data_IF_874214413151
#
_entry.id   IF_874214413151
#
_cell.length_a   1.000
_cell.length_b   1.000
_cell.length_c   1.000
_cell.angle_alpha   90.00
_cell.angle_beta   90.00
_cell.angle_gamma   90.00
#
_symmetry.space_group_name_H-M   'P 1'
#
loop_
_entity.id
_entity.type
_entity.pdbx_description
1 polymer ?
#
# COMPACT_ATOMS: atom_id res chain seq x y z
N UNK A 1 -18.54 -33.06 23.01
CA UNK A 1 -18.43 -32.66 21.58
C UNK A 1 -18.69 -32.07 20.93
N UNK A 2 -20.16 -31.52 20.83
CA UNK A 2 -20.88 -29.91 20.85
C UNK A 2 -20.56 -29.03 21.44
N UNK A 3 -20.90 -29.11 22.76
CA UNK A 3 -20.42 -28.22 23.57
C UNK A 3 -18.77 -27.17 23.57
N UNK A 4 -18.03 -27.99 23.62
CA UNK A 4 -16.58 -27.92 22.79
C UNK A 4 -16.65 -26.72 21.76
N UNK A 5 -17.69 -27.63 20.43
CA UNK A 5 -17.60 -26.54 19.33
C UNK A 5 -18.26 -25.52 19.66
N UNK A 6 -19.30 -25.37 20.01
CA UNK A 6 -19.86 -23.85 20.51
C UNK A 6 -18.67 -23.24 21.34
N UNK A 7 -18.15 -23.38 22.11
CA UNK A 7 -16.93 -23.03 22.83
C UNK A 7 -16.48 -22.04 22.04
N UNK A 8 -15.63 -23.23 21.19
CA UNK A 8 -14.26 -22.82 20.19
C UNK A 8 -15.05 -21.59 19.07
N UNK A 9 -16.45 -21.94 18.50
CA UNK A 9 -16.88 -20.93 18.00
C UNK A 9 -17.46 -19.40 18.33
N UNK A 10 -17.98 -19.63 19.85
CA UNK A 10 -17.79 -18.65 20.68
C UNK A 10 -16.63 -17.69 20.67
N UNK A 11 -15.39 -18.34 21.28
CA UNK A 11 -14.41 -17.78 21.59
C UNK A 11 -14.34 -16.95 19.93
N UNK A 12 -14.17 -17.70 18.52
CA UNK A 12 -13.80 -16.89 17.30
C UNK A 12 -15.05 -15.73 16.82
N UNK A 13 -15.87 -15.76 17.25
CA UNK A 13 -17.08 -15.12 16.56
C UNK A 13 -16.96 -13.70 18.14
N UNK A 14 -15.93 -13.64 19.35
CA UNK A 14 -15.85 -12.80 19.98
C UNK A 14 -14.21 -12.09 19.75
N UNK A 15 -13.42 -12.77 19.05
CA UNK A 15 -12.31 -12.68 18.54
C UNK A 15 -12.21 -11.28 17.14
N UNK A 16 -13.48 -12.26 16.25
CA UNK A 16 -13.75 -11.29 15.31
C UNK A 16 -14.42 -10.12 15.40
N UNK A 17 -15.46 -10.04 16.41
CA UNK A 17 -15.93 -8.84 17.21
C UNK A 17 -14.76 -7.63 17.82
N UNK A 18 -14.05 -8.09 18.54
CA UNK A 18 -13.06 -7.11 18.99
C UNK A 18 -12.02 -6.84 17.79
N UNK A 19 -11.52 -7.51 16.87
CA UNK A 19 -10.92 -7.26 15.76
C UNK A 19 -11.50 -5.61 14.89
N UNK A 20 -12.86 -6.03 14.35
CA UNK A 20 -14.08 -5.54 14.06
C UNK A 20 -13.82 -4.16 14.85
N UNK A 21 -13.78 -3.95 16.02
CA UNK A 21 -14.23 -2.78 16.83
C UNK A 21 -13.05 -2.15 16.88
N UNK A 22 -11.68 -2.87 16.86
CA UNK A 22 -10.59 -2.34 16.75
C UNK A 22 -10.10 -1.54 15.66
N UNK A 23 -10.65 -2.04 14.51
CA UNK A 23 -10.15 -1.61 12.96
C UNK A 23 -11.41 -0.17 13.03
N UNK A 24 -12.42 -0.16 13.48
CA UNK A 24 -13.39 0.85 13.58
C UNK A 24 -12.88 1.92 14.67
N UNK A 25 -12.42 1.61 15.30
CA UNK A 25 -11.45 2.98 15.81
C UNK A 25 -10.58 3.38 15.54
N UNK A 26 -9.51 2.54 15.01
CA UNK A 26 -8.53 3.05 13.62
C UNK A 26 -9.28 3.68 12.71
N UNK A 27 -10.24 3.05 12.16
CA UNK A 27 -10.61 3.68 11.06
C UNK A 27 -10.94 5.32 11.62
N UNK A 28 -11.73 5.93 12.38
CA UNK A 28 -12.32 6.59 12.85
C UNK A 28 -11.11 7.76 13.38
N UNK A 29 -10.11 7.07 14.35
CA UNK A 29 -8.82 7.77 14.29
C UNK A 29 -8.16 8.70 13.06
N UNK A 30 -7.98 7.49 12.21
CA UNK A 30 -7.24 8.30 11.01
C UNK A 30 -8.12 8.87 10.22
N UNK A 31 -8.92 9.15 10.04
CA UNK A 31 -10.19 10.08 9.65
C UNK A 31 -10.23 11.18 10.18
N UNK A 32 -10.43 11.22 11.70
CA UNK A 32 -10.08 12.28 12.47
C UNK A 32 -9.41 13.43 12.23
N UNK A 33 -7.94 12.58 11.95
CA UNK A 33 -6.75 13.67 12.17
C UNK A 33 -6.88 15.02 11.03
N UNK A 34 -6.94 14.35 9.49
CA UNK A 34 -6.86 15.04 8.02
C UNK A 34 -8.19 16.04 8.83
N UNK A 35 -9.35 15.70 9.32
CA UNK A 35 -10.45 16.64 9.28
C UNK A 35 -9.80 17.52 10.39
N UNK A 36 -9.60 17.39 11.48
CA UNK A 36 -9.32 18.27 12.40
C UNK A 36 -8.12 19.69 11.74
N UNK A 37 -7.35 18.70 10.37
CA UNK A 37 -6.52 20.13 10.49
C UNK A 37 -7.01 20.31 9.16
N UNK A 38 -7.97 20.13 8.47
CA UNK A 38 -8.59 20.65 7.73
C UNK A 38 -9.59 21.92 8.26
N UNK A 39 -10.08 21.47 9.31
CA UNK A 39 -10.89 22.38 9.74
C UNK A 39 -10.03 23.67 10.63
N UNK A 40 -8.91 23.53 10.60
CA UNK A 40 -8.37 23.88 11.81
C UNK A 40 -7.78 25.64 10.19
N UNK A 41 -7.28 24.73 9.36
CA UNK A 41 -6.95 25.60 7.89
C UNK A 41 -7.93 26.40 7.47
N UNK A 42 -9.28 26.00 7.30
CA UNK A 42 -10.55 26.54 6.87
C UNK A 42 -10.74 28.03 7.92
N UNK A 43 -10.10 27.68 8.92
CA UNK A 43 -10.14 28.38 10.04
C UNK A 43 -9.43 29.71 9.72
N UNK A 44 -7.99 29.23 9.59
CA UNK A 44 -7.00 30.73 9.25
C UNK A 44 -7.23 31.12 8.06
N UNK A 45 -8.37 30.43 7.00
CA UNK A 45 -8.73 31.21 5.72
C UNK A 45 -9.66 32.03 6.02
N UNK A 46 -10.38 31.90 6.85
CA UNK A 46 -11.34 33.27 7.35
C UNK A 46 -10.04 34.61 7.59
N UNK A 47 -9.27 34.81 7.90
CA UNK A 47 -8.75 35.55 8.60
C UNK A 47 -7.18 36.12 7.61
N UNK A 48 -7.13 35.42 6.39
CA UNK A 48 -5.83 35.52 5.51
C UNK A 48 -6.25 36.79 4.88
N UNK A 49 -5.25 37.32 4.90
CA UNK A 49 -5.11 38.79 4.32
C UNK A 49 -4.13 38.60 3.01
N UNK A 50 -3.32 37.84 3.40
CA UNK A 50 -2.21 37.11 2.38
C UNK A 50 -2.28 36.41 1.27
N UNK A 51 -3.12 37.15 0.07
CA UNK A 51 -2.77 35.53 -1.47
C UNK A 51 -2.05 34.96 -1.38
N UNK A 52 -1.04 34.72 -1.05
CA UNK A 52 0.36 33.97 -1.23
C UNK A 52 -0.40 32.96 0.29
N UNK A 53 -0.46 33.48 0.60
CA UNK A 53 -0.44 32.18 2.14
C UNK A 53 -1.86 31.94 1.84
N UNK A 54 -2.73 32.30 1.67
CA UNK A 54 -4.21 32.05 1.14
C UNK A 54 -4.04 30.83 0.32
N UNK A 55 -3.37 31.13 -1.01
CA UNK A 55 -2.93 29.60 -1.81
C UNK A 55 -2.27 28.71 -1.58
N UNK A 56 -1.48 28.78 -0.59
CA UNK A 56 -0.78 27.78 0.43
C UNK A 56 -1.88 26.80 1.23
N UNK A 57 -2.74 27.74 1.72
CA UNK A 57 -3.97 27.01 2.80
C UNK A 57 -4.39 26.35 1.81
N UNK A 58 -5.08 26.92 0.96
CA UNK A 58 -5.96 26.37 -0.06
C UNK A 58 -5.16 25.01 -0.37
N UNK A 59 -4.32 25.01 -0.97
CA UNK A 59 -3.44 23.30 -1.56
C UNK A 59 -3.27 22.77 -0.35
N UNK A 60 -3.06 22.98 0.96
CA UNK A 60 -2.97 21.92 1.45
C UNK A 60 -4.24 21.40 1.85
N UNK A 61 -5.43 22.22 1.64
CA UNK A 61 -7.06 21.74 2.26
C UNK A 61 -7.17 20.47 1.19
N UNK A 62 -6.77 20.58 -0.46
CA UNK A 62 -7.21 19.91 -1.56
C UNK A 62 -5.97 18.77 -1.10
N UNK A 63 -5.01 18.64 -0.57
CA UNK A 63 -4.15 17.26 -0.15
C UNK A 63 -4.44 16.57 0.74
N UNK A 64 -4.54 17.25 2.05
CA UNK A 64 -5.42 16.84 3.11
C UNK A 64 -7.44 15.93 2.32
N UNK A 65 -8.39 16.54 1.61
CA UNK A 65 -9.20 15.63 0.90
C UNK A 65 -8.88 14.53 -0.28
N UNK A 66 -7.68 14.75 -0.88
CA UNK A 66 -6.98 13.82 -2.00
C UNK A 66 -7.06 12.55 -0.85
N UNK A 67 -6.26 13.04 0.25
CA UNK A 67 -6.02 11.80 1.26
C UNK A 67 -6.53 10.98 1.98
N UNK A 68 -8.13 11.83 2.41
CA UNK A 68 -9.36 11.13 2.90
C UNK A 68 -10.10 10.31 2.02
N UNK A 69 -9.74 10.73 0.59
CA UNK A 69 -10.49 9.89 -0.97
C UNK A 69 -10.00 8.65 -0.82
N UNK A 70 -8.81 8.53 -0.58
CA UNK A 70 -8.02 7.56 -1.00
C UNK A 70 -7.72 6.73 0.06
N UNK A 71 -7.76 7.05 1.26
CA UNK A 71 -8.44 6.24 2.78
C UNK A 71 -9.81 5.79 2.54
N UNK A 72 -11.17 6.22 2.54
CA UNK A 72 -11.76 5.97 1.85
C UNK A 72 -11.67 4.74 0.80
N UNK A 73 -11.60 4.98 -0.16
CA UNK A 73 -11.86 4.01 -1.16
C UNK A 73 -10.57 2.39 -0.69
N UNK A 74 -9.33 2.60 -0.12
CA UNK A 74 -8.70 1.75 0.37
C UNK A 74 -9.06 1.12 1.26
N UNK A 75 -10.26 1.42 2.27
CA UNK A 75 -11.15 0.90 3.28
C UNK A 75 -11.95 -0.28 2.38
N UNK A 76 -13.04 0.67 1.35
CA UNK A 76 -13.85 0.10 0.78
C UNK A 76 -13.59 -0.73 0.30
N UNK A 77 -12.15 -1.29 -0.40
CA UNK A 77 -11.49 -2.18 -0.69
C UNK A 77 -11.37 -3.13 -0.18
N UNK A 78 -10.28 -2.97 1.31
CA UNK A 78 -10.41 -3.93 2.37
C UNK A 78 -11.54 -4.41 3.02
N UNK A 79 -12.91 -3.91 3.39
CA UNK A 79 -13.28 -4.74 3.46
C UNK A 79 -14.69 -5.01 2.73
N UNK A 80 -14.68 -5.33 1.28
CA UNK A 80 -14.88 -5.47 0.07
C UNK A 80 -13.92 -7.57 0.42
N UNK A 81 -12.84 -6.92 0.12
CA UNK A 81 -11.61 -8.33 0.28
C UNK A 81 -12.02 -9.31 1.18
N UNK A 82 -12.25 -8.55 2.75
CA UNK A 82 -12.54 -9.63 3.75
C UNK A 82 -14.15 -10.19 3.53
N UNK A 83 -15.18 -9.26 3.07
CA UNK A 83 -16.14 -10.13 3.02
C UNK A 83 -16.03 -11.48 1.82
N UNK A 84 -15.31 -11.75 0.84
CA UNK A 84 -14.90 -12.30 0.42
C UNK A 84 -15.92 -11.99 -1.05
N UNK A 85 -16.47 -10.83 -1.15
CA UNK A 85 -17.04 -10.29 -1.82
C UNK A 85 -16.93 -9.71 -3.63
N UNK A 86 -15.01 -10.20 -3.28
CA UNK A 86 -14.12 -9.43 -4.28
C UNK A 86 -14.13 -11.09 -5.68
N UNK A 87 -14.65 -10.94 -6.70
CA UNK A 87 -14.23 -11.96 -7.82
C UNK A 87 -13.20 -11.38 -8.14
N UNK A 88 -12.06 -12.46 -8.19
CA UNK A 88 -10.69 -11.63 -9.40
C UNK A 88 -10.72 -12.28 -11.03
N UNK A 89 -10.56 -11.51 -11.85
CA UNK A 89 -10.90 -12.04 -13.41
C UNK A 89 -9.68 -12.44 -13.46
N UNK A 90 -8.85 -13.44 -13.36
CA UNK A 90 -7.84 -14.39 -13.15
C UNK A 90 -7.45 -14.40 -14.81
N UNK A 91 -6.78 -13.91 -15.44
CA UNK A 91 -6.32 -13.97 -16.84
C UNK A 91 -5.18 -14.11 -16.90
N UNK A 92 -4.63 -14.22 -17.82
CA UNK A 92 -2.98 -14.08 -18.60
C UNK A 92 -2.41 -12.99 -18.57
N UNK A 93 -1.69 -12.10 -17.46
CA UNK A 93 -0.85 -10.88 -17.60
C UNK A 93 0.59 -10.74 -18.03
N UNK A 94 0.48 -9.96 -18.91
CA UNK A 94 1.54 -9.71 -18.91
C UNK A 94 2.83 -8.47 -17.75
N UNK A 95 3.80 -9.19 -17.33
CA UNK A 95 4.32 -8.17 -16.60
C UNK A 95 4.66 -7.68 -16.76
N UNK A 96 5.47 -7.13 -18.28
CA UNK A 96 5.94 -5.56 -18.62
C UNK A 96 4.88 -4.54 -18.98
N UNK A 97 3.41 -4.91 -18.89
CA UNK A 97 2.31 -4.14 -19.12
C UNK A 97 2.00 -3.75 -17.91
N UNK A 98 1.45 -4.81 -16.73
CA UNK A 98 1.61 -4.48 -15.75
C UNK A 98 2.46 -3.83 -14.35
N UNK A 99 3.93 -3.88 -15.02
CA UNK A 99 4.44 -2.88 -13.78
C UNK A 99 4.43 -1.07 -14.97
N UNK A 100 4.31 -1.05 -16.01
CA UNK A 100 4.16 -0.26 -17.28
C UNK A 100 3.02 0.50 -16.04
N UNK A 101 1.84 -0.08 -16.23
CA UNK A 101 0.32 0.83 -15.70
C UNK A 101 0.57 0.74 -14.14
N UNK A 102 1.64 0.10 -13.26
CA UNK A 102 1.23 0.65 -11.67
C UNK A 102 2.58 1.75 -11.80
N UNK A 103 3.23 1.88 -12.60
CA UNK A 103 4.36 3.30 -12.30
C UNK A 103 3.80 4.41 -12.99
N UNK A 104 2.90 4.28 -13.92
CA UNK A 104 2.19 5.45 -14.77
C UNK A 104 1.68 6.24 -13.82
N UNK A 105 1.17 6.56 -12.61
CA UNK A 105 1.20 7.87 -11.64
C UNK A 105 1.65 8.15 -11.18
N UNK A 106 3.42 7.43 -11.36
CA UNK A 106 4.49 8.16 -10.27
C UNK A 106 5.75 8.60 -11.11
N UNK A 107 5.51 8.92 -12.42
CA UNK A 107 6.12 9.28 -13.57
C UNK A 107 6.55 10.56 -13.76
N UNK A 108 5.73 11.49 -13.28
CA UNK A 108 6.03 12.55 -13.17
C UNK A 108 6.34 13.63 -11.44
N UNK A 109 6.02 12.51 -10.23
CA UNK A 109 6.42 12.53 -9.11
C UNK A 109 7.84 12.21 -8.91
N UNK A 110 8.56 11.53 -10.14
CA UNK A 110 9.74 10.57 -10.17
C UNK A 110 10.36 11.31 -10.70
N UNK A 111 10.00 12.31 -11.49
CA UNK A 111 10.99 12.92 -12.60
C UNK A 111 11.01 14.24 -11.55
N UNK A 112 10.06 14.89 -10.76
CA UNK A 112 10.26 16.32 -9.74
C UNK A 112 11.21 16.10 -8.86
N UNK A 113 10.99 14.84 -8.31
CA UNK A 113 12.08 13.96 -7.34
C UNK A 113 13.58 13.77 -7.39
N UNK A 114 13.86 13.43 -9.16
CA UNK A 114 14.53 12.98 -9.56
C UNK A 114 14.91 11.44 -9.46
N UNK A 115 13.64 10.78 -8.93
CA UNK A 115 14.39 9.35 -8.76
C UNK A 115 14.16 8.19 -9.82
N UNK A 116 15.38 7.47 -9.82
CA UNK A 116 15.45 6.82 -11.21
C UNK A 116 14.56 5.59 -11.20
N UNK A 117 14.45 5.05 -11.89
CA UNK A 117 13.83 3.42 -11.78
C UNK A 117 14.36 2.61 -13.22
N UNK A 118 14.72 1.26 -12.31
CA UNK A 118 15.62 0.35 -13.44
C UNK A 118 14.98 -0.56 -13.35
N UNK A 119 13.83 -1.09 -14.63
CA UNK A 119 13.28 -2.10 -15.07
C UNK A 119 14.24 -3.48 -15.22
N UNK A 120 13.85 -4.59 -15.21
CA UNK A 120 14.56 -5.66 -15.73
C UNK A 120 13.47 -7.04 -16.04
N UNK A 121 12.95 -6.95 -17.02
CA UNK A 121 11.86 -7.76 -16.99
C UNK A 121 11.98 -8.71 -18.28
N UNK A 122 12.11 -10.31 -18.25
CA UNK A 122 12.39 -10.93 -19.15
C UNK A 122 11.21 -10.81 -20.01
N UNK A 123 11.45 -11.06 -21.63
CA UNK A 123 10.94 -10.61 -22.64
C UNK A 123 10.03 -12.14 -22.66
N UNK A 124 8.34 -11.62 -22.39
CA UNK A 124 7.10 -12.46 -22.47
C UNK A 124 7.23 -13.14 -21.04
N UNK A 125 7.67 -12.48 -20.49
CA UNK A 125 7.07 -12.84 -18.72
C UNK A 125 5.72 -12.21 -18.53
N UNK A 126 4.81 -13.75 -17.88
CA UNK A 126 3.62 -13.71 -17.32
C UNK A 126 3.34 -14.29 -16.23
N UNK A 127 2.16 -13.70 -15.66
CA UNK A 127 1.52 -14.63 -14.57
C UNK A 127 0.46 -14.62 -14.55
N UNK A 128 -0.85 -15.02 -13.51
CA UNK A 128 -1.80 -15.70 -14.00
C UNK A 128 -2.32 -14.90 -12.61
N UNK A 129 -3.20 -13.42 -13.22
CA UNK A 129 -4.17 -12.86 -12.14
C UNK A 129 -5.42 -11.78 -12.49
N UNK A 130 -5.73 -11.00 -11.84
CA UNK A 130 -6.69 -9.99 -12.20
C UNK A 130 -5.62 -8.74 -12.53
N UNK A 131 -5.14 -8.10 -13.51
CA UNK A 131 -4.68 -6.97 -13.51
C UNK A 131 -4.45 -6.06 -13.09
N UNK A 132 -6.17 -5.40 -13.06
CA UNK A 132 -6.61 -4.16 -12.35
C UNK A 132 -5.89 -4.21 -10.78
N UNK A 133 -6.36 -5.18 -9.93
CA UNK A 133 -5.61 -5.65 -8.57
C UNK A 133 -4.53 -5.89 -8.58
N UNK A 134 -3.94 -6.54 -9.35
CA UNK A 134 -2.22 -6.54 -8.91
C UNK A 134 -1.83 -5.30 -9.20
N UNK A 135 -1.52 -4.44 -10.15
CA UNK A 135 -1.32 -3.17 -10.63
C UNK A 135 -1.69 -2.44 -9.58
N UNK A 136 -3.01 -2.32 -8.75
CA UNK A 136 -3.20 -1.47 -7.14
C UNK A 136 -2.25 -2.01 -5.93
N UNK A 137 -1.95 -3.12 -6.36
CA UNK A 137 -1.26 -4.09 -5.05
C UNK A 137 0.78 -3.51 -5.46
N UNK A 138 0.89 -4.04 -6.47
CA UNK A 138 2.32 -2.86 -7.06
C UNK A 138 2.10 -1.66 -7.15
N UNK A 139 1.04 -0.53 -6.89
CA UNK A 139 1.28 0.59 -6.79
C UNK A 139 1.38 1.19 -5.74
N UNK A 140 0.86 0.27 -4.36
CA UNK A 140 0.88 0.75 -2.65
C UNK A 140 2.77 0.22 -1.97
N UNK A 141 3.02 -0.98 -3.17
CA UNK A 141 4.80 -0.92 -2.80
C UNK A 141 5.70 0.19 -3.60
N UNK A 142 5.38 0.49 -5.09
CA UNK A 142 5.59 1.74 -5.17
C UNK A 142 5.93 2.91 -4.85
N UNK A 143 4.70 3.00 -4.23
CA UNK A 143 4.56 4.13 -2.98
C UNK A 143 5.15 4.40 -2.21
N UNK A 144 4.94 3.25 -1.32
CA UNK A 144 5.89 3.22 -0.17
C UNK A 144 7.85 3.55 -0.50
N UNK A 145 7.67 2.96 -1.63
CA UNK A 145 9.46 3.00 -1.80
C UNK A 145 9.49 4.27 -2.14
N UNK A 146 9.05 5.06 -3.16
CA UNK A 146 8.77 6.29 -3.85
C UNK A 146 8.98 7.55 -1.91
N UNK A 147 7.89 7.15 -1.00
CA UNK A 147 7.87 7.95 0.21
C UNK A 147 9.27 7.79 1.07
N UNK A 148 9.90 6.41 0.67
CA UNK A 148 11.36 6.00 1.41
C UNK A 148 12.34 6.59 0.82
N UNK A 149 12.88 6.75 -0.65
CA UNK A 149 14.12 7.03 -0.79
C UNK A 149 14.10 8.40 -1.03
N UNK A 150 12.82 9.54 -1.16
CA UNK A 150 12.91 11.09 -0.85
C UNK A 150 13.95 11.68 -1.91
N UNK A 151 14.82 12.53 -2.33
CA UNK A 151 15.16 13.08 -3.95
C UNK A 151 16.32 12.21 -4.27
N UNK A 152 16.68 12.08 -5.23
CA UNK A 152 17.44 11.27 -5.89
C UNK A 152 17.47 9.57 -5.70
N UNK A 153 16.51 9.17 -5.28
CA UNK A 153 16.33 7.85 -5.31
C UNK A 153 16.65 7.08 -6.54
N UNK A 154 17.20 5.85 -6.20
CA UNK A 154 16.80 4.34 -7.44
C UNK A 154 15.61 3.96 -6.35
N UNK A 155 14.83 3.06 -7.65
CA UNK A 155 13.62 2.04 -7.52
C UNK A 155 14.02 1.20 -8.48
N UNK A 156 14.57 -0.34 -8.07
CA UNK A 156 15.10 -1.72 -9.21
C UNK A 156 13.97 -2.25 -9.06
N UNK A 157 13.14 -2.79 -10.07
CA UNK A 157 12.07 -3.77 -10.55
C UNK A 157 12.63 -4.83 -11.42
N UNK A 158 12.66 -5.81 -10.83
CA UNK A 158 13.06 -7.00 -11.53
C UNK A 158 12.29 -8.18 -11.80
N UNK A 159 12.27 -8.98 -12.87
CA UNK A 159 11.46 -10.17 -12.51
C UNK A 159 12.40 -11.37 -12.92
N UNK A 160 11.47 -12.16 -11.90
CA UNK A 160 12.26 -13.93 -12.19
C UNK A 160 11.22 -14.38 -12.89
N UNK A 161 11.27 -15.24 -13.97
CA UNK A 161 10.07 -15.76 -15.07
C UNK A 161 10.61 -17.51 -15.27
N UNK A 162 10.25 -18.68 -14.45
CA UNK A 162 11.22 -20.18 -14.05
C UNK A 162 9.38 -20.54 -14.27
N UNK A 163 9.96 -22.45 -14.76
CA UNK A 163 9.00 -22.98 -15.33
C UNK A 163 7.80 -23.38 -13.88
N UNK A 164 8.67 -22.74 -12.54
CA UNK A 164 7.63 -23.19 -10.93
C UNK A 164 6.69 -21.80 -10.73
N UNK A 165 7.03 -20.28 -10.67
CA UNK A 165 6.47 -19.15 -10.33
C UNK A 165 7.30 -18.04 -11.74
N UNK A 166 6.81 -17.01 -10.94
CA UNK A 166 7.05 -15.91 -11.75
C UNK A 166 6.96 -14.80 -10.45
N UNK A 167 8.21 -14.57 -10.49
CA UNK A 167 8.53 -13.75 -8.97
C UNK A 167 8.88 -12.21 -9.62
N UNK A 168 8.18 -10.89 -9.08
CA UNK A 168 8.93 -9.79 -9.16
C UNK A 168 8.91 -9.06 -7.96
N UNK A 169 10.31 -8.37 -8.15
CA UNK A 169 11.58 -7.87 -7.00
C UNK A 169 11.19 -6.26 -6.83
N UNK A 170 10.60 -5.78 -5.69
CA UNK A 170 10.75 -4.50 -6.11
C UNK A 170 12.25 -3.80 -4.99
N UNK A 171 13.11 -3.49 -5.32
CA UNK A 171 13.53 -2.88 -4.51
C UNK A 171 14.46 -1.18 -4.32
N UNK A 172 14.19 -0.66 -2.79
CA UNK A 172 14.74 0.79 -2.71
C UNK A 172 16.14 1.26 -3.00
N UNK A 173 16.91 2.62 -2.75
CA UNK A 173 17.81 2.78 -2.64
C UNK A 173 17.44 3.39 -0.85
N UNK A 174 16.20 3.64 -0.08
CA UNK A 174 16.16 3.53 0.92
C UNK A 174 16.56 3.45 2.51
N UNK A 175 15.88 3.92 3.21
CA UNK A 175 16.60 3.10 4.80
C UNK A 175 16.34 1.88 4.81
N UNK A 176 15.42 1.70 4.09
CA UNK A 176 15.04 0.00 4.75
C UNK A 176 14.11 0.20 5.95
N UNK A 177 13.80 -1.27 6.14
CA UNK A 177 13.08 -1.10 7.41
C UNK A 177 13.37 -1.55 8.65
N UNK A 178 13.19 -0.97 10.09
CA UNK A 178 13.61 -1.56 11.12
C UNK A 178 13.65 -3.47 11.38
N UNK A 179 14.38 -3.70 11.95
CA UNK A 179 14.35 -5.41 12.42
C UNK A 179 12.81 -6.06 12.65
N UNK A 180 12.19 -4.79 13.99
CA UNK A 180 11.63 -5.12 14.71
C UNK A 180 9.93 -4.80 14.05
N UNK A 181 10.08 -4.17 12.95
CA UNK A 181 9.03 -3.61 11.96
C UNK A 181 8.53 -4.85 11.05
N UNK A 182 9.70 -5.82 10.57
CA UNK A 182 9.64 -6.36 9.38
C UNK A 182 8.37 -7.33 9.61
N UNK A 183 7.92 -7.80 10.84
CA UNK A 183 7.16 -9.03 10.75
C UNK A 183 5.30 -7.96 10.95
N UNK A 184 5.71 -6.99 10.74
CA UNK A 184 4.14 -6.13 11.13
C UNK A 184 4.07 -5.46 9.87
N UNK A 185 4.53 -5.33 8.98
CA UNK A 185 4.73 -4.27 7.73
C UNK A 185 3.28 -4.48 6.77
N UNK A 186 2.87 -5.79 6.97
CA UNK A 186 1.04 -5.77 6.31
C UNK A 186 0.50 -6.37 7.09
N UNK A 187 0.36 -5.48 8.50
CA UNK A 187 -0.65 -5.46 9.44
C UNK A 187 -1.27 -4.47 9.02
N UNK A 188 -2.57 -4.32 9.45
CA UNK A 188 -3.77 -3.25 9.09
C UNK A 188 -2.99 -1.53 9.66
N UNK A 189 -2.81 -0.66 9.48
CA UNK A 189 -3.22 0.67 10.07
C UNK A 189 -1.54 0.91 11.53
N UNK A 190 -0.62 0.19 10.75
CA UNK A 190 0.59 -0.26 11.40
C UNK A 190 1.78 0.86 10.44
N UNK A 191 2.36 1.36 11.53
CA UNK A 191 3.34 2.33 11.18
C UNK A 191 4.36 2.50 11.48
N UNK A 192 5.87 1.95 11.11
CA UNK A 192 6.94 2.14 12.05
C UNK A 192 7.46 3.29 12.54
N UNK A 193 8.00 2.75 13.95
CA UNK A 193 8.58 4.21 14.49
C UNK A 193 8.90 5.42 13.95
N UNK A 194 9.64 4.88 13.30
CA UNK A 194 10.33 6.06 12.25
C UNK A 194 9.53 6.99 10.89
N UNK A 195 8.54 6.33 10.99
CA UNK A 195 8.28 6.36 9.78
C UNK A 195 7.30 7.74 9.85
N UNK A 196 8.03 8.99 9.18
CA UNK A 196 7.27 10.43 9.30
C UNK A 196 6.33 10.80 7.90
N UNK A 197 6.23 9.46 7.27
CA UNK A 197 5.33 9.69 6.06
C UNK A 197 3.74 9.72 6.12
N UNK A 198 3.26 10.16 5.02
CA UNK A 198 1.43 10.56 4.99
C UNK A 198 1.03 9.29 4.99
N UNK A 199 1.58 8.00 4.94
CA UNK A 199 0.76 7.33 5.19
C UNK A 199 -0.43 6.69 5.85
N UNK A 200 -1.42 6.09 6.11
CA UNK A 200 -2.37 5.38 6.92
C UNK A 200 -2.01 3.94 7.13
N UNK A 201 -0.57 3.55 6.86
CA UNK A 201 -0.49 2.01 7.47
C UNK A 201 -1.58 0.97 6.46
N UNK A 202 -1.63 1.51 5.78
CA UNK A 202 -3.40 0.53 5.13
C UNK A 202 -2.85 -0.12 3.32
N UNK A 203 -1.95 0.68 3.38
CA UNK A 203 -1.18 0.53 1.50
C UNK A 203 -0.27 -1.42 1.46
N UNK A 204 0.19 -1.57 2.29
CA UNK A 204 0.82 -2.74 2.53
C UNK A 204 -0.01 -3.85 2.58
N UNK A 205 -1.15 -3.50 3.96
CA UNK A 205 -2.00 -4.84 4.31
C UNK A 205 -2.82 -4.87 2.76
N UNK A 206 -3.34 -4.10 2.04
CA UNK A 206 -3.95 -3.83 1.17
C UNK A 206 -3.17 -4.91 0.19
N UNK A 207 -1.76 -4.59 -0.15
CA UNK A 207 -1.40 -5.79 -1.47
C UNK A 207 -1.34 -6.97 -1.32
N UNK A 208 -1.14 -7.12 0.66
CA UNK A 208 -0.84 -8.73 0.97
C UNK A 208 -2.36 -8.80 0.69
N UNK A 209 -3.22 -8.92 0.93
CA UNK A 209 -4.88 -9.36 0.91
C UNK A 209 -5.12 -9.39 -0.50
N UNK A 210 -4.50 -8.57 -1.62
CA UNK A 210 -4.64 -8.51 -3.19
C UNK A 210 -3.95 -9.86 -3.75
N UNK A 211 -3.04 -9.95 -3.17
CA UNK A 211 -1.66 -10.79 -3.43
C UNK A 211 -1.91 -12.55 -2.93
N UNK A 212 -2.40 -12.27 -2.12
CA UNK A 212 -2.95 -13.71 -1.29
C UNK A 212 -4.47 -14.55 -1.61
N UNK A 213 -5.35 -13.56 -1.70
CA UNK A 213 -6.79 -13.51 -2.34
C UNK A 213 -6.44 -14.27 -4.17
N UNK A 214 -5.67 -14.07 -4.72
CA UNK A 214 -5.25 -14.35 -6.06
C UNK A 214 -4.07 -15.82 -5.94
N UNK A 215 -4.07 -16.21 -5.24
CA UNK A 215 -2.74 -17.28 -4.88
C UNK A 215 -1.02 -17.13 -4.64
N UNK A 216 -1.18 -15.65 -4.71
CA UNK A 216 0.73 -15.51 -4.27
C UNK A 216 0.99 -15.12 -3.34
N UNK A 217 2.20 -15.33 -2.94
CA UNK A 217 2.98 -14.39 -1.95
C UNK A 217 3.40 -13.77 -1.89
N UNK A 218 3.55 -12.26 -1.21
CA UNK A 218 4.31 -11.53 -0.73
C UNK A 218 4.63 -11.01 0.55
N UNK A 219 6.13 -10.74 0.36
CA UNK A 219 7.44 -10.68 1.56
C UNK A 219 8.21 -9.32 1.55
N UNK A 220 8.49 -8.80 2.73
CA UNK A 220 8.98 -7.30 2.94
C UNK A 220 10.48 -7.73 3.57
N UNK A 221 11.76 -7.07 2.86
CA UNK A 221 12.73 -6.99 3.71
C UNK A 221 13.82 -5.99 3.89
N UNK A 222 15.11 -5.86 4.06
CA UNK A 222 16.03 -5.36 3.68
C UNK A 222 17.16 -5.85 3.01
N UNK A 223 17.54 -5.24 2.14
CA UNK A 223 18.40 -5.69 1.14
C UNK A 223 19.49 -5.82 1.57
N UNK A 224 20.94 -6.61 1.34
CA UNK A 224 21.77 -6.36 1.92
C UNK A 224 22.66 -5.46 1.49
N UNK A 225 22.58 -4.01 0.50
CA UNK A 225 23.09 -3.20 0.06
C UNK A 225 22.52 -1.77 0.80
N UNK A 226 21.42 -2.13 1.61
CA UNK A 226 20.65 -1.09 2.04
C UNK A 226 19.18 -1.29 0.98
N UNK A 227 18.48 0.01 1.75
CA UNK A 227 16.86 0.23 1.27
C UNK A 227 15.90 -1.54 1.65
N UNK A 228 15.18 -0.91 0.67
CA UNK A 228 13.60 -2.03 1.33
C UNK A 228 13.60 -2.99 -0.23
N UNK A 229 13.29 -4.14 -0.07
CA UNK A 229 13.10 -5.44 -0.37
C UNK A 229 11.79 -5.56 -0.67
N UNK A 230 10.82 -5.64 -1.28
CA UNK A 230 9.77 -6.57 -1.93
C UNK A 230 9.54 -7.39 -2.65
N UNK A 231 9.18 -8.53 -2.27
CA UNK A 231 8.48 -9.65 -3.34
C UNK A 231 8.12 -10.74 -3.60
N UNK A 232 6.57 -10.23 -4.91
CA UNK A 232 5.83 -10.85 -5.28
C UNK A 232 6.35 -12.31 -5.77
N UNK A 233 5.59 -13.14 -5.60
CA UNK A 233 5.49 -14.58 -6.34
C UNK A 233 4.56 -15.24 -6.54
N UNK A 234 4.07 -15.68 -7.50
CA UNK A 234 3.10 -16.47 -8.23
C UNK A 234 3.55 -17.63 -8.58
N UNK A 235 2.98 -19.41 -8.01
CA UNK A 235 3.12 -20.27 -8.69
C UNK A 235 2.77 -20.36 -10.36
N UNK A 236 2.84 -20.85 -11.17
CA UNK A 236 2.78 -20.99 -12.54
C UNK A 236 1.24 -22.33 -12.80
#
# INVERSE_FOLDING_TARGET
KMTLRIREQNESLKKEKSRLADSMADIAHQLRTPLTSANLILTLLKDCTDEKERKTLLRETEELFIQMEWLVASLLKISRLDAGIVVFHREQVKVDRLIASALHPFLIPMELHNVQVQINVPEGAVMRGDQSWLSEAIRNILKNCMESVGDNGIIEIECKDTLLYTEITIHDSGPGFQKEDLSRLFERFYRGKKDSGSGYGIGLALCKMIITGQGGTVAAGNHPLGGAVFSIRFPK
#
